data_IF_372608928639
#
_entry.id   IF_372608928639
#
_cell.length_a   1.000
_cell.length_b   1.000
_cell.length_c   1.000
_cell.angle_alpha   90.00
_cell.angle_beta   90.00
_cell.angle_gamma   90.00
#
_symmetry.space_group_name_H-M   'P 1'
#
loop_
_entity.id
_entity.type
_entity.pdbx_description
1 polymer ?
#
# COMPACT_ATOMS: atom_id res chain seq x y z
N UNK A 1 -13.87 21.55 -29.04
CA UNK A 1 -12.47 22.30 -28.74
C UNK A 1 -12.28 23.33 -29.01
N UNK A 2 -11.34 23.22 -27.32
CA UNK A 2 -10.35 24.84 -26.74
C UNK A 2 -9.51 25.14 -28.22
N UNK A 3 -9.89 26.15 -28.07
CA UNK A 3 -8.79 26.91 -29.31
C UNK A 3 -7.71 27.35 -28.06
N UNK A 4 -6.69 26.14 -27.97
CA UNK A 4 -5.72 26.48 -26.90
C UNK A 4 -5.03 27.67 -27.80
N UNK A 5 -4.25 28.33 -26.59
CA UNK A 5 -3.25 29.58 -27.73
C UNK A 5 -2.10 28.80 -27.74
N UNK A 6 -1.43 29.92 -28.53
CA UNK A 6 -0.12 29.52 -29.03
C UNK A 6 1.20 29.19 -27.55
N UNK A 7 1.01 29.98 -26.63
CA UNK A 7 1.68 30.46 -25.62
C UNK A 7 1.15 28.67 -25.02
N UNK A 8 0.19 28.60 -24.86
CA UNK A 8 -0.37 27.09 -23.66
C UNK A 8 0.43 25.93 -24.58
N UNK A 9 0.44 25.90 -25.90
CA UNK A 9 1.04 24.81 -27.01
C UNK A 9 3.01 25.22 -26.75
N UNK A 10 2.87 25.74 -26.53
CA UNK A 10 4.67 26.23 -25.79
C UNK A 10 4.98 25.89 -24.45
N UNK A 11 4.15 26.24 -23.69
CA UNK A 11 4.62 25.28 -22.34
C UNK A 11 4.47 23.96 -22.20
N UNK A 12 3.27 23.55 -23.02
CA UNK A 12 3.09 22.18 -22.84
C UNK A 12 4.47 21.29 -23.61
N UNK A 13 4.33 22.00 -25.03
CA UNK A 13 5.54 21.24 -25.50
C UNK A 13 6.63 20.74 -24.09
N UNK A 14 7.01 21.37 -23.04
CA UNK A 14 8.28 21.39 -21.87
C UNK A 14 8.13 20.29 -21.12
N UNK A 15 6.26 20.48 -20.88
CA UNK A 15 5.45 19.25 -20.34
C UNK A 15 5.85 17.96 -21.16
N UNK A 16 5.26 17.85 -21.41
CA UNK A 16 4.46 16.81 -22.55
C UNK A 16 5.07 16.60 -24.27
N UNK A 17 5.06 15.25 -24.66
CA UNK A 17 5.57 15.00 -25.87
C UNK A 17 3.94 15.42 -27.10
N UNK A 18 4.32 16.78 -27.38
CA UNK A 18 3.31 17.01 -28.65
C UNK A 18 2.99 15.95 -29.37
N UNK A 19 1.82 16.29 -29.89
CA UNK A 19 1.59 15.40 -31.05
C UNK A 19 2.33 16.03 -32.75
N UNK A 20 2.37 15.52 -33.95
CA UNK A 20 2.81 16.07 -34.95
C UNK A 20 2.09 17.06 -35.63
N UNK A 21 0.77 17.08 -35.47
CA UNK A 21 0.35 18.27 -35.80
C UNK A 21 0.11 19.86 -35.00
N UNK A 22 0.12 19.50 -33.48
CA UNK A 22 0.59 20.65 -32.82
C UNK A 22 2.25 21.25 -32.79
N UNK A 23 2.63 20.33 -33.20
CA UNK A 23 4.45 20.73 -33.54
C UNK A 23 4.57 21.65 -34.79
N UNK A 24 3.97 21.48 -35.56
CA UNK A 24 3.65 21.73 -36.94
C UNK A 24 3.23 23.46 -36.69
N UNK A 25 2.07 23.62 -36.03
CA UNK A 25 1.17 24.59 -35.31
C UNK A 25 2.34 24.82 -34.52
N UNK A 26 2.58 24.99 -33.39
CA UNK A 26 3.96 25.64 -32.86
C UNK A 26 5.54 26.39 -33.87
N UNK A 27 6.01 24.85 -34.76
CA UNK A 27 6.84 25.68 -35.62
C UNK A 27 6.30 26.88 -36.66
N UNK A 28 5.38 26.68 -36.96
CA UNK A 28 4.93 27.76 -37.83
C UNK A 28 4.56 28.97 -37.30
N UNK A 29 3.79 29.04 -35.70
CA UNK A 29 4.00 30.55 -34.86
C UNK A 29 5.81 30.38 -34.42
N UNK A 30 6.02 30.01 -34.21
CA UNK A 30 7.56 30.71 -33.99
C UNK A 30 8.33 30.76 -35.24
N UNK A 31 7.98 30.26 -36.20
CA UNK A 31 8.81 31.37 -37.07
C UNK A 31 8.33 32.55 -37.69
N UNK A 32 6.75 32.71 -37.23
CA UNK A 32 6.24 33.98 -37.52
C UNK A 32 6.10 35.07 -36.25
N UNK A 33 6.83 34.79 -35.52
CA UNK A 33 6.84 35.60 -34.18
C UNK A 33 8.22 35.34 -33.12
N UNK A 34 8.97 36.35 -33.62
CA UNK A 34 10.65 36.59 -33.10
C UNK A 34 10.32 36.91 -31.50
N UNK A 35 9.44 37.03 -30.85
CA UNK A 35 8.46 37.38 -29.46
C UNK A 35 8.34 35.71 -29.15
N UNK A 36 7.77 35.05 -29.41
CA UNK A 36 7.86 33.56 -29.09
C UNK A 36 8.87 32.74 -29.25
N UNK A 37 9.79 32.85 -29.87
CA UNK A 37 11.13 32.66 -30.08
C UNK A 37 11.85 33.24 -29.02
N UNK A 38 11.94 33.98 -28.39
CA UNK A 38 12.79 35.21 -27.05
C UNK A 38 11.88 33.78 -25.90
N UNK A 39 10.81 33.56 -25.66
CA UNK A 39 10.04 33.40 -24.66
C UNK A 39 10.86 31.95 -24.60
N UNK A 40 10.42 31.09 -25.72
CA UNK A 40 10.91 29.67 -25.81
C UNK A 40 12.63 29.61 -25.13
N UNK A 41 13.25 30.26 -25.79
CA UNK A 41 14.62 30.33 -25.48
C UNK A 41 15.09 31.28 -23.77
N UNK A 42 14.02 31.83 -23.06
CA UNK A 42 14.26 32.19 -21.93
C UNK A 42 13.51 30.84 -20.86
N UNK A 43 12.45 30.01 -20.86
CA UNK A 43 12.32 28.97 -20.48
C UNK A 43 13.26 27.60 -20.56
N UNK A 44 13.77 27.78 -21.83
CA UNK A 44 14.98 26.86 -22.19
C UNK A 44 16.07 27.03 -21.36
N UNK A 45 16.66 28.04 -20.89
CA UNK A 45 17.44 28.61 -20.11
C UNK A 45 17.41 28.59 -18.07
N UNK A 46 15.86 28.88 -18.17
CA UNK A 46 15.31 28.56 -16.65
C UNK A 46 15.47 26.83 -16.45
N UNK A 47 15.10 26.15 -17.33
CA UNK A 47 15.06 24.56 -17.51
C UNK A 47 16.66 23.91 -17.10
N UNK A 48 17.46 25.09 -17.88
CA UNK A 48 18.58 24.16 -17.70
C UNK A 48 19.47 24.67 -16.59
N UNK A 49 19.20 25.96 -16.13
CA UNK A 49 19.66 26.44 -14.48
C UNK A 49 19.00 25.33 -13.70
N UNK A 50 17.59 25.24 -13.47
CA UNK A 50 16.83 24.14 -12.49
C UNK A 50 17.73 22.74 -12.70
N UNK A 51 17.45 22.18 -14.22
CA UNK A 51 18.85 20.92 -14.39
C UNK A 51 19.60 21.02 -13.45
N UNK A 52 20.65 22.08 -13.30
CA UNK A 52 22.19 22.47 -12.64
C UNK A 52 21.93 22.30 -10.81
N UNK A 53 20.18 22.88 -10.51
CA UNK A 53 20.19 22.37 -9.14
C UNK A 53 19.63 21.47 -8.27
N UNK A 54 19.36 20.20 -9.51
CA UNK A 54 18.90 19.35 -9.31
C UNK A 54 20.31 18.50 -8.98
N UNK A 55 20.61 18.38 -7.95
CA UNK A 55 21.82 17.81 -7.25
C UNK A 55 21.39 16.42 -7.82
N UNK A 56 22.83 15.69 -8.45
CA UNK A 56 22.65 14.01 -8.76
C UNK A 56 21.88 13.46 -7.40
N UNK A 57 21.27 12.47 -7.27
CA UNK A 57 20.65 11.73 -6.16
C UNK A 57 21.81 11.33 -6.00
N UNK A 58 22.15 11.11 -4.16
CA UNK A 58 23.47 10.61 -4.09
C UNK A 58 23.47 9.69 -4.16
N UNK A 59 24.35 8.38 -4.40
CA UNK A 59 24.39 6.88 -4.74
C UNK A 59 23.94 6.61 -3.06
N UNK A 60 23.36 5.84 -3.16
CA UNK A 60 22.32 5.19 -1.93
C UNK A 60 21.47 5.85 -1.35
N UNK A 61 20.73 7.30 -1.95
CA UNK A 61 19.99 7.32 -1.46
C UNK A 61 18.71 6.85 -1.34
N UNK A 62 18.25 5.96 -2.28
CA UNK A 62 17.06 4.54 -1.87
C UNK A 62 17.54 3.49 -1.23
N UNK A 63 18.77 3.48 -0.98
CA UNK A 63 19.38 2.77 -0.04
C UNK A 63 18.82 2.42 1.54
N UNK A 64 19.36 4.18 1.50
CA UNK A 64 19.20 4.85 3.02
C UNK A 64 17.59 4.92 3.30
N UNK A 65 16.61 5.23 2.72
CA UNK A 65 15.51 5.62 2.34
C UNK A 65 14.79 3.96 2.84
N UNK A 66 15.22 2.76 2.02
CA UNK A 66 14.86 1.59 2.27
C UNK A 66 15.16 1.03 3.67
N UNK A 67 16.42 1.47 3.94
CA UNK A 67 16.56 1.48 5.48
C UNK A 67 15.77 1.56 6.87
N UNK A 68 15.76 2.69 6.59
CA UNK A 68 14.76 3.76 7.41
C UNK A 68 13.49 3.07 7.38
N UNK A 69 12.76 2.64 6.11
CA UNK A 69 11.59 2.06 6.09
C UNK A 69 10.95 0.78 6.71
N UNK A 70 12.79 0.07 6.17
CA UNK A 70 13.09 -1.40 7.14
C UNK A 70 12.75 -1.54 8.41
N UNK A 71 13.49 -0.54 9.35
CA UNK A 71 13.99 -0.07 10.53
C UNK A 71 12.63 0.03 11.36
N UNK A 72 11.24 -0.34 10.89
CA UNK A 72 10.19 -0.07 12.29
C UNK A 72 10.42 -0.95 13.25
N UNK A 73 11.14 -0.29 14.21
CA UNK A 73 11.11 -1.35 15.73
C UNK A 73 9.74 -1.78 16.60
N UNK A 74 9.16 -1.57 15.87
CA UNK A 74 8.26 -2.16 16.60
C UNK A 74 7.33 -3.00 15.71
N UNK A 75 7.57 -3.67 14.51
CA UNK A 75 6.95 -4.91 13.96
C UNK A 75 8.39 -6.06 14.07
N UNK A 76 9.27 -5.99 14.49
CA UNK A 76 10.70 -6.75 15.26
C UNK A 76 10.42 -7.27 16.67
N UNK A 77 9.87 -6.22 17.60
CA UNK A 77 9.87 -6.17 18.79
C UNK A 77 7.98 -7.04 18.81
N UNK A 78 7.27 -6.63 18.33
CA UNK A 78 6.05 -7.42 18.21
C UNK A 78 6.11 -9.00 18.03
N UNK A 79 6.82 -9.23 16.82
CA UNK A 79 6.87 -10.56 16.59
C UNK A 79 7.94 -11.78 17.17
N UNK A 80 8.95 -10.87 18.35
CA UNK A 80 9.49 -11.28 19.00
C UNK A 80 9.21 -12.19 20.57
N UNK A 81 7.79 -11.54 20.91
CA UNK A 81 7.25 -11.64 21.47
C UNK A 81 5.51 -12.69 21.72
N UNK A 82 5.06 -12.61 20.32
CA UNK A 82 4.33 -13.38 19.87
C UNK A 82 4.82 -15.25 19.77
N UNK A 83 5.78 -15.74 19.96
CA UNK A 83 6.11 -16.80 20.03
C UNK A 83 5.77 -17.33 21.60
N UNK A 84 6.38 -16.42 22.89
CA UNK A 84 5.96 -16.75 24.00
C UNK A 84 4.68 -16.47 24.58
N UNK A 85 3.91 -15.54 24.02
CA UNK A 85 2.45 -15.62 23.95
C UNK A 85 1.65 -16.29 23.73
N UNK A 86 1.78 -17.29 22.45
CA UNK A 86 1.72 -18.62 22.04
C UNK A 86 1.58 -19.65 22.49
N UNK A 87 2.87 -19.67 23.11
CA UNK A 87 3.35 -21.04 23.75
C UNK A 87 2.30 -20.89 25.38
N UNK A 88 2.03 -19.70 25.87
CA UNK A 88 1.49 -19.63 27.17
C UNK A 88 0.05 -20.03 26.81
N UNK A 89 -0.24 -19.75 26.12
CA UNK A 89 -1.59 -19.95 25.48
C UNK A 89 -1.91 -21.61 25.24
N UNK A 90 -0.90 -22.06 24.93
CA UNK A 90 -1.19 -23.51 24.55
C UNK A 90 -1.00 -24.11 25.71
N UNK A 91 0.22 -23.92 26.51
CA UNK A 91 0.35 -24.64 28.26
C UNK A 91 -1.13 -23.94 28.75
N UNK A 92 -1.95 -23.22 28.76
CA UNK A 92 -3.26 -23.12 29.66
C UNK A 92 -4.05 -23.96 28.76
N UNK A 93 -4.39 -24.00 27.44
CA UNK A 93 -4.70 -25.09 26.45
C UNK A 93 -4.43 -26.53 27.26
N UNK A 94 -3.28 -26.96 27.33
CA UNK A 94 -2.87 -28.14 27.46
C UNK A 94 -3.44 -28.16 28.77
N UNK A 95 -3.50 -27.15 29.73
CA UNK A 95 -3.80 -27.86 31.72
C UNK A 95 -5.15 -28.15 31.59
N UNK A 96 -6.01 -26.92 31.04
CA UNK A 96 -7.12 -27.22 31.02
C UNK A 96 -7.91 -29.08 30.43
N UNK A 97 -7.19 -28.87 29.41
CA UNK A 97 -7.13 -30.60 28.64
C UNK A 97 -7.18 -31.46 29.50
N UNK A 98 -5.95 -31.20 30.13
CA UNK A 98 -5.96 -32.33 31.31
C UNK A 98 -6.66 -32.63 32.46
N UNK A 99 -7.16 -31.02 33.14
CA UNK A 99 -7.78 -31.05 34.06
C UNK A 99 -9.37 -31.72 34.09
N UNK A 100 -9.85 -31.12 32.55
CA UNK A 100 -11.42 -32.04 32.27
C UNK A 100 -10.75 -34.24 31.86
N UNK A 101 -9.72 -33.98 31.48
CA UNK A 101 -9.92 -35.30 31.27
C UNK A 101 -9.38 -36.16 33.28
N UNK A 102 -9.01 -35.68 33.76
CA UNK A 102 -8.49 -36.09 35.58
C UNK A 102 -10.19 -36.18 36.16
N UNK A 103 -10.05 -35.20 35.68
CA UNK A 103 -12.16 -35.14 36.27
C UNK A 103 -13.10 -35.91 35.59
N UNK A 104 -13.40 -36.24 34.33
CA UNK A 104 -14.13 -37.26 33.73
C UNK A 104 -13.81 -38.34 33.04
N UNK A 105 -12.45 -38.53 33.14
CA UNK A 105 -11.85 -40.00 32.94
C UNK A 105 -11.81 -39.99 31.44
N UNK A 106 -12.39 -39.26 30.57
CA UNK A 106 -12.51 -39.71 29.16
C UNK A 106 -12.74 -38.03 28.28
N UNK A 107 -11.90 -37.74 27.32
CA UNK A 107 -12.17 -36.46 26.22
C UNK A 107 -13.34 -37.11 25.25
N UNK A 108 -14.73 -36.77 25.78
CA UNK A 108 -15.42 -37.02 24.86
C UNK A 108 -16.13 -35.76 23.78
N UNK A 109 -15.96 -36.13 23.00
CA UNK A 109 -15.65 -35.36 21.76
C UNK A 109 -17.66 -34.56 21.85
N UNK A 110 -18.38 -34.95 22.57
CA UNK A 110 -19.82 -34.25 22.79
C UNK A 110 -19.71 -33.12 23.85
N UNK A 111 -18.19 -33.22 25.19
CA UNK A 111 -18.43 -31.63 25.50
C UNK A 111 -17.52 -30.95 25.00
N UNK A 112 -16.70 -30.96 24.18
CA UNK A 112 -16.20 -30.22 22.66
C UNK A 112 -16.82 -29.32 22.19
N UNK A 113 -17.88 -30.06 21.64
CA UNK A 113 -19.37 -29.62 20.62
C UNK A 113 -20.40 -29.22 21.73
N UNK A 114 -20.56 -29.13 22.76
CA UNK A 114 -21.00 -28.95 24.07
C UNK A 114 -22.89 -29.13 23.94
N UNK A 115 -22.45 -30.38 22.99
CA UNK A 115 -23.72 -31.17 22.77
C UNK A 115 -24.39 -32.11 23.85
N UNK A 116 -24.33 -31.38 25.30
CA UNK A 116 -24.51 -31.99 26.40
C UNK A 116 -25.97 -32.65 26.36
N UNK A 117 -26.60 -33.80 26.37
CA UNK A 117 -27.54 -34.71 26.67
C UNK A 117 -28.90 -34.02 26.08
N UNK A 118 -28.50 -34.77 24.55
CA UNK A 118 -29.91 -34.62 23.90
C UNK A 118 -30.66 -35.91 23.83
N UNK A 119 -31.13 -36.48 25.06
CA UNK A 119 -31.78 -37.77 24.74
C UNK A 119 -33.00 -37.61 23.75
N UNK A 120 -32.95 -38.72 23.16
CA UNK A 120 -34.26 -38.84 22.41
C UNK A 120 -35.39 -38.37 22.33
N UNK A 121 -36.15 -38.63 23.81
CA UNK A 121 -36.77 -38.37 24.74
C UNK A 121 -36.98 -36.54 24.75
N UNK A 122 -35.82 -35.66 24.56
CA UNK A 122 -36.12 -34.11 24.83
C UNK A 122 -36.52 -33.51 23.44
N UNK A 123 -36.26 -34.24 22.21
CA UNK A 123 -36.80 -34.04 20.73
C UNK A 123 -38.37 -34.21 20.89
N UNK A 124 -38.97 -34.86 21.14
CA UNK A 124 -40.19 -34.78 21.77
C UNK A 124 -41.25 -33.91 21.92
N UNK A 125 -40.52 -33.71 23.06
CA UNK A 125 -41.21 -32.30 24.16
C UNK A 125 -41.22 -31.14 23.08
N UNK A 126 -40.77 -30.81 21.94
CA UNK A 126 -40.76 -29.72 21.12
C UNK A 126 -41.89 -29.79 20.02
N UNK A 127 -42.34 -31.12 19.97
CA UNK A 127 -43.52 -31.49 19.05
C UNK A 127 -44.81 -31.37 18.92
N UNK A 128 -44.80 -31.32 20.50
CA UNK A 128 -46.45 -31.51 21.40
C UNK A 128 -46.62 -29.88 21.68
N UNK A 129 -46.75 -28.75 20.38
CA UNK A 129 -47.59 -27.55 20.47
C UNK A 129 -47.98 -26.74 19.56
#
# INVERSE_FOLDING_TARGET
MKKETIEELLLRSFEQQLSAEERGRLDAALAGSEELRREQQQLEKVRHWLGSLQATPKNGFVDGVMKELNTSPVEATLLSILPRAAAACLIVLLLTLIGIYMAEGSLSTDAIIGVNNLAPEDAYSYLEY
#
